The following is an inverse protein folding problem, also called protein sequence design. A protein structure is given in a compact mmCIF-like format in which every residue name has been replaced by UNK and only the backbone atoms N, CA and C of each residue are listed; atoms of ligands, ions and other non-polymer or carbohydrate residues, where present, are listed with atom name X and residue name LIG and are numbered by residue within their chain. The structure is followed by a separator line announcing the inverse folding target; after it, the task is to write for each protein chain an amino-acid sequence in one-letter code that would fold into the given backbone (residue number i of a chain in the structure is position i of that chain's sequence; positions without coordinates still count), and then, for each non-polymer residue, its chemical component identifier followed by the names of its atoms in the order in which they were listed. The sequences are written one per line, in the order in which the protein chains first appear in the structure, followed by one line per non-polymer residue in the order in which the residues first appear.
data_IF_684170588177
#
_entry.id   IF_684170588177
#
_cell.length_a   1.000
_cell.length_b   1.000
_cell.length_c   1.000
_cell.angle_alpha   90.00
_cell.angle_beta   90.00
_cell.angle_gamma   90.00
#
_symmetry.space_group_name_H-M   'P 1'
#
loop_
_entity.id
_entity.type
_entity.pdbx_description
1 polymer ?
#
# COMPACT_ATOMS: atom_id res chain seq x y z
N UNK A 1 -74.56 -26.15 -16.95
CA UNK A 1 -75.27 -27.77 -17.33
C UNK A 1 -74.18 -28.92 -16.75
N UNK A 2 -74.99 -29.27 -16.01
CA UNK A 2 -76.00 -30.65 -16.43
C UNK A 2 -74.73 -31.84 -16.00
N UNK A 3 -74.72 -32.51 -15.17
CA UNK A 3 -75.58 -33.59 -14.50
C UNK A 3 -74.80 -34.89 -14.90
N UNK A 4 -74.75 -35.57 -13.49
CA UNK A 4 -75.72 -36.66 -12.88
C UNK A 4 -75.46 -37.88 -13.29
N UNK A 5 -75.35 -39.06 -12.80
CA UNK A 5 -75.70 -39.60 -11.47
C UNK A 5 -75.08 -40.93 -11.44
N UNK A 6 -74.81 -41.35 -10.38
CA UNK A 6 -75.59 -42.73 -9.31
C UNK A 6 -75.77 -44.18 -10.02
N UNK A 7 -74.61 -45.09 -9.46
CA UNK A 7 -75.51 -45.51 -8.32
C UNK A 7 -74.94 -47.02 -7.78
N UNK A 8 -75.09 -47.56 -6.84
CA UNK A 8 -75.25 -48.12 -6.10
C UNK A 8 -75.41 -49.81 -6.34
N UNK A 9 -74.63 -50.74 -5.44
CA UNK A 9 -75.47 -51.30 -4.24
C UNK A 9 -74.68 -52.46 -3.90
N UNK A 10 -74.57 -52.81 -2.46
CA UNK A 10 -74.50 -53.89 -1.80
C UNK A 10 -75.22 -55.21 -2.31
N UNK A 11 -75.13 -55.98 -1.81
CA UNK A 11 -74.20 -57.02 -0.12
C UNK A 11 -74.04 -58.20 -0.16
N UNK A 12 -73.57 -58.72 0.60
CA UNK A 12 -73.32 -59.74 1.52
C UNK A 12 -73.06 -61.41 1.54
N UNK A 13 -71.78 -62.37 1.81
CA UNK A 13 -72.41 -62.69 3.08
C UNK A 13 -71.13 -63.83 3.57
N UNK A 14 -70.48 -64.13 4.14
CA UNK A 14 -70.24 -64.97 5.04
C UNK A 14 -68.91 -65.41 5.03
N UNK A 15 -67.98 -65.58 5.92
CA UNK A 15 -68.00 -66.57 6.96
C UNK A 15 -66.60 -67.92 6.62
N UNK A 16 -65.73 -67.37 7.39
CA UNK A 16 -64.77 -68.76 7.47
C UNK A 16 -63.07 -68.67 8.49
N UNK A 17 -63.37 -68.72 9.41
CA UNK A 17 -62.58 -68.43 10.71
C UNK A 17 -61.37 -69.59 9.90
N UNK A 18 -59.77 -69.09 10.54
CA UNK A 18 -58.72 -69.62 10.60
C UNK A 18 -57.10 -68.77 11.26
N UNK A 19 -57.60 -68.81 12.46
CA UNK A 19 -56.04 -68.96 13.47
C UNK A 19 -54.87 -68.64 13.14
N UNK A 20 -54.12 -67.41 13.62
CA UNK A 20 -52.98 -67.81 13.85
C UNK A 20 -51.87 -67.98 12.82
N UNK A 21 -50.73 -66.65 13.32
CA UNK A 21 -49.85 -66.43 13.91
C UNK A 21 -48.68 -65.22 13.57
N UNK A 22 -48.44 -64.75 15.23
CA UNK A 22 -47.65 -63.57 15.33
C UNK A 22 -46.46 -63.73 14.69
N UNK A 23 -46.03 -62.66 13.72
CA UNK A 23 -44.69 -62.55 13.65
C UNK A 23 -44.13 -60.93 13.42
N UNK A 24 -44.05 -60.53 14.87
CA UNK A 24 -42.88 -59.74 14.66
C UNK A 24 -42.37 -58.71 13.93
N UNK A 25 -42.82 -57.84 13.55
CA UNK A 25 -42.50 -56.22 13.42
C UNK A 25 -40.77 -56.05 13.79
N UNK A 26 -39.78 -56.30 13.17
CA UNK A 26 -38.75 -55.71 13.44
C UNK A 26 -37.75 -55.64 12.15
N UNK A 27 -38.58 -54.15 11.54
CA UNK A 27 -37.07 -53.84 10.39
C UNK A 27 -37.30 -52.44 10.10
N UNK A 28 -37.46 -51.52 11.12
CA UNK A 28 -37.68 -50.03 11.17
C UNK A 28 -36.39 -49.41 12.28
N UNK A 29 -35.42 -50.27 12.80
CA UNK A 29 -34.47 -49.71 13.27
C UNK A 29 -33.64 -49.81 12.79
N UNK A 30 -32.50 -49.59 11.96
CA UNK A 30 -31.39 -49.49 11.15
C UNK A 30 -31.09 -48.52 10.40
N UNK A 31 -31.79 -47.65 9.98
CA UNK A 31 -32.03 -46.53 9.59
C UNK A 31 -31.72 -45.20 10.02
N UNK A 32 -31.32 -45.49 11.39
CA UNK A 32 -31.10 -43.68 12.11
C UNK A 32 -30.10 -43.82 12.70
N UNK A 33 -29.27 -45.32 13.02
CA UNK A 33 -28.33 -45.23 13.60
C UNK A 33 -26.98 -44.86 11.98
N UNK A 34 -26.93 -44.99 10.93
CA UNK A 34 -26.17 -44.92 10.03
C UNK A 34 -26.50 -43.15 9.65
N UNK A 35 -27.28 -42.93 9.42
CA UNK A 35 -27.88 -40.92 9.02
C UNK A 35 -27.37 -40.21 10.37
N UNK A 36 -27.40 -40.88 11.70
CA UNK A 36 -26.70 -40.11 12.99
C UNK A 36 -24.93 -40.31 13.03
N UNK A 37 -24.41 -42.03 12.79
CA UNK A 37 -23.08 -41.30 12.22
C UNK A 37 -22.42 -40.74 10.96
N UNK A 38 -23.45 -40.63 10.18
CA UNK A 38 -22.73 -39.67 8.87
C UNK A 38 -22.60 -38.50 9.60
N UNK A 39 -23.65 -37.94 10.17
CA UNK A 39 -24.17 -36.36 10.43
C UNK A 39 -22.97 -36.26 11.39
N UNK A 40 -22.37 -37.16 12.38
CA UNK A 40 -21.29 -36.85 13.62
C UNK A 40 -19.78 -36.83 12.80
N UNK A 41 -19.88 -37.55 11.90
CA UNK A 41 -18.83 -37.14 11.37
C UNK A 41 -18.49 -36.45 10.39
N UNK A 42 -19.87 -35.51 9.85
CA UNK A 42 -19.84 -34.53 9.12
C UNK A 42 -19.24 -33.17 10.17
N UNK A 43 -20.08 -32.84 11.07
CA UNK A 43 -19.87 -32.36 12.12
C UNK A 43 -18.64 -31.94 12.96
N UNK A 44 -18.05 -33.25 12.90
CA UNK A 44 -16.23 -33.23 13.18
C UNK A 44 -15.15 -32.97 12.24
N UNK A 45 -15.43 -33.34 11.26
CA UNK A 45 -14.94 -32.16 9.93
C UNK A 45 -15.12 -31.21 9.86
N UNK A 46 -16.09 -30.96 10.18
CA UNK A 46 -16.35 -29.07 9.97
C UNK A 46 -15.32 -28.40 11.20
N UNK A 47 -15.36 -29.15 12.84
CA UNK A 47 -14.68 -28.38 13.49
C UNK A 47 -13.88 -28.66 13.18
N UNK A 48 -12.71 -29.79 12.92
CA UNK A 48 -11.43 -30.06 12.97
C UNK A 48 -11.19 -28.84 11.58
N UNK A 49 -11.58 -28.79 10.62
CA UNK A 49 -11.46 -27.51 10.06
C UNK A 49 -11.48 -26.27 10.41
N UNK A 50 -12.31 -26.06 11.09
CA UNK A 50 -12.51 -24.74 12.04
C UNK A 50 -11.24 -24.68 12.58
N UNK A 51 -10.63 -25.53 13.94
CA UNK A 51 -10.04 -25.53 14.83
C UNK A 51 -8.63 -25.49 14.24
N UNK A 52 -8.65 -25.91 12.76
CA UNK A 52 -7.35 -25.86 11.99
C UNK A 52 -6.88 -24.49 11.21
N UNK A 53 -8.25 -23.91 10.98
CA UNK A 53 -8.42 -22.53 9.87
C UNK A 53 -7.95 -21.55 11.34
N UNK A 54 -8.47 -21.96 12.60
CA UNK A 54 -8.01 -20.90 13.83
C UNK A 54 -6.65 -20.92 14.37
N UNK A 55 -6.03 -21.94 13.78
CA UNK A 55 -4.77 -22.37 14.49
C UNK A 55 -3.50 -21.55 13.46
N UNK A 56 -4.34 -21.79 12.12
CA UNK A 56 -3.42 -21.40 10.67
C UNK A 56 -3.40 -19.74 10.97
N UNK A 57 -4.48 -19.12 11.35
CA UNK A 57 -5.32 -17.52 11.30
C UNK A 57 -4.50 -17.10 12.56
N UNK A 58 -4.24 -18.15 13.90
CA UNK A 58 -3.27 -17.09 14.80
C UNK A 58 -1.72 -17.71 14.61
N UNK A 59 -1.14 -18.50 14.07
CA UNK A 59 0.01 -18.61 13.20
C UNK A 59 0.28 -17.56 12.40
N UNK A 60 -0.66 -17.01 11.52
CA UNK A 60 -0.19 -16.20 10.34
C UNK A 60 -0.35 -14.85 10.94
N UNK A 61 -1.30 -14.48 11.97
CA UNK A 61 -0.85 -13.37 13.35
C UNK A 61 0.58 -13.16 13.60
N UNK A 62 0.67 -14.16 14.54
CA UNK A 62 1.87 -13.87 14.85
C UNK A 62 3.16 -13.64 13.75
N UNK A 63 3.53 -14.81 12.81
CA UNK A 63 4.22 -14.75 11.48
C UNK A 63 4.67 -13.40 10.96
N UNK A 64 3.37 -12.68 10.92
CA UNK A 64 3.27 -11.34 9.71
C UNK A 64 2.74 -10.42 10.65
N UNK A 65 2.97 -10.63 12.31
CA UNK A 65 3.10 -9.68 13.39
C UNK A 65 1.44 -8.51 12.83
N UNK A 66 0.42 -9.06 12.15
CA UNK A 66 -1.08 -7.89 11.78
C UNK A 66 -1.65 -7.29 12.56
N UNK A 67 -1.44 -7.70 13.64
CA UNK A 67 -2.49 -7.23 15.13
C UNK A 67 -1.42 -6.74 16.00
N UNK A 68 -0.21 -6.41 16.16
CA UNK A 68 0.86 -5.84 17.24
C UNK A 68 0.66 -4.04 17.10
N UNK A 69 0.37 -3.65 18.13
CA UNK A 69 0.78 -2.16 18.63
C UNK A 69 2.00 -1.74 18.38
N UNK A 70 2.16 -0.88 17.19
CA UNK A 70 3.82 -0.63 17.25
C UNK A 70 4.68 0.49 18.04
N UNK A 71 5.59 -0.86 18.34
CA UNK A 71 6.28 -0.14 19.83
C UNK A 71 7.93 -0.73 19.39
N UNK A 72 8.77 0.23 19.81
CA UNK A 72 9.97 -0.22 19.93
C UNK A 72 10.59 -0.75 21.37
N UNK A 73 11.57 -1.82 20.03
CA UNK A 73 11.93 -2.49 21.80
C UNK A 73 13.57 -2.87 21.70
N UNK A 74 14.66 -2.66 22.56
CA UNK A 74 15.93 -2.88 22.53
C UNK A 74 16.27 -4.07 23.19
N UNK A 75 16.62 -4.98 22.40
CA UNK A 75 17.19 -6.70 22.75
C UNK A 75 18.63 -6.49 22.62
N UNK A 76 19.35 -7.24 23.32
CA UNK A 76 20.72 -7.62 23.15
C UNK A 76 21.03 -9.18 23.13
N UNK A 77 22.12 -9.33 22.21
CA UNK A 77 22.19 -10.97 21.89
C UNK A 77 23.84 -11.30 22.32
N UNK A 78 23.89 -11.90 23.62
CA UNK A 78 24.99 -11.97 23.90
C UNK A 78 26.24 -13.08 23.03
N UNK A 79 26.95 -12.75 22.59
CA UNK A 79 27.97 -13.76 22.16
C UNK A 79 27.72 -15.83 22.01
N UNK A 80 27.90 -15.89 23.78
CA UNK A 80 27.49 -17.29 24.02
C UNK A 80 25.59 -17.22 23.85
N UNK A 81 24.75 -16.46 23.64
CA UNK A 81 23.47 -17.04 23.27
C UNK A 81 23.53 -17.73 22.99
N UNK A 82 22.84 -18.94 23.13
CA UNK A 82 21.64 -19.92 22.09
C UNK A 82 20.52 -19.07 21.39
N UNK A 83 20.57 -19.55 20.42
CA UNK A 83 18.92 -19.05 19.70
C UNK A 83 17.61 -19.68 20.55
N UNK A 84 17.25 -20.54 21.34
CA UNK A 84 16.52 -20.45 22.44
C UNK A 84 16.33 -19.67 23.25
N UNK A 85 17.88 -18.89 23.78
CA UNK A 85 17.64 -17.58 24.67
C UNK A 85 17.00 -16.06 24.12
N UNK A 86 17.77 -16.56 22.82
CA UNK A 86 17.13 -14.87 21.76
C UNK A 86 15.94 -14.91 21.76
N UNK A 87 14.93 -16.34 21.37
CA UNK A 87 13.76 -16.29 21.05
C UNK A 87 12.84 -16.19 22.86
N UNK A 88 13.41 -16.74 23.43
CA UNK A 88 12.71 -15.83 24.59
C UNK A 88 13.30 -14.92 25.21
N UNK A 89 13.44 -14.11 24.98
CA UNK A 89 13.78 -12.30 24.86
C UNK A 89 13.17 -11.78 23.93
N UNK A 90 13.11 -12.32 22.70
CA UNK A 90 11.78 -11.81 21.47
C UNK A 90 10.41 -11.62 22.55
N UNK A 91 9.89 -13.28 23.20
CA UNK A 91 9.32 -13.69 23.34
C UNK A 91 8.35 -12.77 24.69
N UNK A 92 9.81 -12.53 25.19
CA UNK A 92 9.58 -11.27 26.24
C UNK A 92 9.14 -9.92 26.64
N UNK A 93 9.67 -9.43 25.44
CA UNK A 93 9.67 -8.57 24.83
C UNK A 93 8.14 -7.94 23.96
N UNK A 94 7.55 -9.02 23.66
CA UNK A 94 6.59 -9.14 22.73
C UNK A 94 6.50 -9.10 21.12
N UNK A 95 7.64 -9.39 20.84
CA UNK A 95 8.13 -9.38 19.86
C UNK A 95 7.46 -10.50 18.86
N UNK A 96 7.44 -11.84 19.44
CA UNK A 96 6.89 -12.83 19.27
C UNK A 96 5.83 -13.45 20.18
N UNK A 97 5.06 -13.98 19.56
CA UNK A 97 4.11 -14.77 20.55
C UNK A 97 3.96 -16.29 20.89
N UNK A 98 4.48 -16.92 19.56
CA UNK A 98 4.87 -18.50 19.60
C UNK A 98 6.23 -18.86 19.11
N UNK A 99 7.19 -18.59 20.20
CA UNK A 99 8.27 -19.48 20.21
C UNK A 99 8.83 -20.66 19.36
N UNK A 100 8.07 -21.29 19.25
CA UNK A 100 7.88 -22.76 18.51
C UNK A 100 7.82 -22.47 17.50
N UNK A 101 6.78 -21.71 16.88
CA UNK A 101 6.63 -21.14 15.47
C UNK A 101 7.94 -20.24 14.63
N UNK A 102 8.24 -19.86 15.10
CA UNK A 102 9.58 -18.43 15.19
C UNK A 102 10.92 -19.62 15.11
N UNK A 103 10.97 -20.21 15.99
CA UNK A 103 12.54 -21.53 15.60
C UNK A 103 12.10 -22.38 14.35
N UNK A 104 10.70 -22.92 14.39
CA UNK A 104 10.66 -23.42 13.24
C UNK A 104 10.65 -22.99 11.77
N UNK A 105 10.38 -21.63 11.86
CA UNK A 105 10.24 -20.37 10.32
C UNK A 105 11.90 -19.95 10.45
N UNK A 106 12.60 -19.97 11.40
CA UNK A 106 14.10 -19.51 11.19
C UNK A 106 15.08 -20.46 11.21
N UNK A 107 14.48 -22.00 11.01
CA UNK A 107 15.39 -23.43 10.75
C UNK A 107 14.39 -23.64 9.00
N UNK A 108 13.62 -23.28 9.05
CA UNK A 108 13.39 -23.46 7.45
C UNK A 108 13.62 -22.52 6.09
N UNK A 109 13.89 -21.13 6.96
CA UNK A 109 13.93 -20.03 6.31
C UNK A 109 16.09 -19.79 6.35
N UNK A 110 16.52 -20.78 7.39
CA UNK A 110 17.70 -20.47 7.59
C UNK A 110 18.47 -19.18 8.32
N UNK A 111 16.95 -18.04 8.44
CA UNK A 111 17.03 -17.22 9.21
C UNK A 111 18.18 -17.31 10.37
N UNK A 112 18.24 -18.30 11.16
CA UNK A 112 19.00 -18.94 12.76
C UNK A 112 20.26 -18.89 12.42
N UNK A 113 21.03 -19.09 11.20
CA UNK A 113 22.57 -18.78 10.96
C UNK A 113 22.93 -17.01 10.55
N UNK A 114 21.84 -16.12 10.70
CA UNK A 114 21.69 -14.72 10.36
C UNK A 114 21.96 -14.12 11.78
N UNK A 115 21.50 -14.56 12.91
CA UNK A 115 21.47 -13.99 14.11
C UNK A 115 22.68 -13.68 14.55
N UNK A 116 23.27 -12.66 14.84
CA UNK A 116 24.69 -12.60 15.15
C UNK A 116 24.33 -11.80 16.76
N UNK A 117 25.95 -11.84 17.46
CA UNK A 117 25.87 -10.98 19.15
C UNK A 117 25.53 -9.58 18.81
N UNK A 118 24.75 -8.74 19.45
CA UNK A 118 24.93 -7.22 18.86
C UNK A 118 23.86 -6.47 19.87
N UNK A 119 23.16 -5.43 20.12
CA UNK A 119 22.40 -5.16 20.38
C UNK A 119 21.24 -4.06 19.29
N UNK A 120 20.24 -4.46 19.03
CA UNK A 120 19.32 -4.49 18.16
C UNK A 120 18.12 -3.57 18.42
N UNK A 121 17.50 -2.70 18.42
CA UNK A 121 16.46 -1.96 17.89
C UNK A 121 15.11 -2.27 17.47
N UNK A 122 14.37 -3.10 17.82
CA UNK A 122 13.33 -4.01 16.61
C UNK A 122 12.24 -2.98 17.38
N UNK A 123 11.05 -3.54 16.32
CA UNK A 123 9.58 -2.95 16.40
C UNK A 123 9.02 -4.24 16.48
N UNK A 124 7.59 -4.00 16.92
CA UNK A 124 6.51 -5.33 17.46
C UNK A 124 5.87 -5.05 16.50
N UNK A 125 5.92 -4.22 15.55
CA UNK A 125 5.21 -4.68 14.16
C UNK A 125 5.58 -5.32 13.39
N UNK A 126 7.52 -6.01 13.51
CA UNK A 126 8.01 -6.52 12.27
C UNK A 126 7.58 -7.97 12.22
N UNK A 127 7.52 -8.59 10.93
CA UNK A 127 7.50 -9.97 10.68
C UNK A 127 8.43 -10.97 11.06
N UNK A 128 8.43 -11.98 11.36
CA UNK A 128 9.69 -12.91 11.92
C UNK A 128 10.90 -13.18 10.82
N UNK A 129 10.49 -12.56 9.32
CA UNK A 129 11.32 -12.07 8.23
C UNK A 129 12.23 -10.77 8.84
N UNK A 130 11.54 -9.79 9.19
CA UNK A 130 12.00 -8.68 9.56
C UNK A 130 13.11 -8.82 10.95
N UNK A 131 12.69 -9.73 11.77
CA UNK A 131 12.97 -9.51 12.96
C UNK A 131 14.36 -10.56 13.03
N UNK A 132 14.49 -11.54 11.88
CA UNK A 132 15.92 -12.44 11.72
C UNK A 132 16.69 -11.78 11.35
N UNK A 133 16.15 -10.75 9.67
CA UNK A 133 17.13 -10.00 9.41
C UNK A 133 17.53 -9.05 10.53
N UNK A 134 16.68 -8.06 10.97
CA UNK A 134 17.16 -7.45 11.94
C UNK A 134 18.22 -7.36 12.70
N UNK A 135 18.48 -8.58 13.35
CA UNK A 135 19.23 -9.23 14.28
C UNK A 135 20.51 -9.45 13.19
N UNK A 136 20.81 -9.56 11.89
CA UNK A 136 21.84 -9.94 11.32
C UNK A 136 23.48 -9.09 11.73
N UNK A 137 24.50 -9.07 11.13
CA UNK A 137 25.52 -8.99 11.90
C UNK A 137 25.61 -7.72 11.19
N UNK A 138 25.06 -6.99 10.26
CA UNK A 138 24.94 -5.71 9.51
C UNK A 138 24.04 -4.90 10.57
N UNK A 139 23.46 -5.59 11.44
CA UNK A 139 22.20 -4.67 12.11
C UNK A 139 22.51 -4.21 13.11
N UNK A 140 23.63 -4.85 13.91
CA UNK A 140 24.42 -4.47 15.10
C UNK A 140 25.03 -3.26 15.12
N UNK A 141 25.34 -2.59 14.13
CA UNK A 141 26.02 -1.07 13.76
C UNK A 141 25.04 -0.36 13.39
N UNK A 142 23.70 -0.35 13.67
CA UNK A 142 23.04 0.60 12.86
C UNK A 142 23.13 1.61 13.62
N UNK A 143 23.95 3.11 13.30
CA UNK A 143 23.52 3.97 13.34
C UNK A 143 21.89 5.00 13.50
N UNK A 144 21.39 5.23 13.71
CA UNK A 144 20.23 6.29 13.35
C UNK A 144 20.48 7.31 12.78
N UNK A 145 19.80 7.96 11.51
CA UNK A 145 20.51 8.64 11.22
C UNK A 145 18.99 9.28 10.62
N UNK A 146 18.63 11.29 10.70
CA UNK A 146 18.02 11.86 10.44
C UNK A 146 18.11 12.37 9.46
N UNK A 147 17.25 12.13 8.26
CA UNK A 147 17.11 12.70 7.09
C UNK A 147 15.80 13.62 7.06
N UNK A 148 16.18 14.72 6.36
CA UNK A 148 15.12 15.39 5.39
C UNK A 148 15.05 15.66 4.56
N UNK A 149 13.57 14.76 3.72
CA UNK A 149 13.14 14.91 2.38
C UNK A 149 12.46 16.22 1.98
N UNK A 150 12.92 17.10 0.79
CA UNK A 150 12.58 18.28 0.74
C UNK A 150 11.53 18.15 -0.16
N UNK A 151 10.33 19.22 -0.11
CA UNK A 151 8.95 18.91 -1.24
C UNK A 151 9.84 19.07 -2.52
N UNK A 152 9.24 18.49 -3.69
CA UNK A 152 9.25 18.68 -5.18
C UNK A 152 10.64 18.00 -5.56
N UNK A 153 11.22 17.12 -3.90
CA UNK A 153 12.00 15.67 -4.87
C UNK A 153 11.25 14.47 -5.77
N UNK A 154 11.79 14.05 -6.64
CA UNK A 154 11.30 12.58 -7.45
C UNK A 154 12.34 11.93 -6.68
N UNK A 155 11.39 10.34 -7.24
CA UNK A 155 11.46 9.35 -6.71
C UNK A 155 13.09 8.64 -6.82
N UNK A 156 13.57 8.94 -7.91
CA UNK A 156 15.18 9.11 -7.86
C UNK A 156 16.11 10.09 -7.26
N UNK A 157 15.62 11.55 -6.86
CA UNK A 157 16.34 12.07 -6.09
C UNK A 157 16.25 11.21 -4.51
N UNK A 158 14.81 11.26 -4.14
CA UNK A 158 14.96 10.46 -2.92
C UNK A 158 15.90 9.83 -2.67
N UNK A 159 15.95 8.82 -3.20
CA UNK A 159 16.76 7.34 -3.25
C UNK A 159 18.19 7.44 -3.96
N UNK A 160 18.67 8.76 -4.45
CA UNK A 160 19.98 8.59 -4.34
C UNK A 160 20.14 9.50 -2.93
N UNK A 161 19.44 10.31 -2.62
CA UNK A 161 19.56 10.91 -1.37
C UNK A 161 19.62 9.99 0.24
N UNK A 162 19.09 8.62 -0.37
CA UNK A 162 19.08 7.81 0.93
C UNK A 162 20.39 6.86 0.89
N UNK A 163 20.95 6.43 -0.40
CA UNK A 163 21.99 5.92 -0.70
C UNK A 163 23.08 6.97 -0.54
N UNK A 164 23.40 7.82 -0.35
CA UNK A 164 24.28 9.27 -0.11
C UNK A 164 24.21 9.30 1.61
N UNK A 165 23.10 8.68 1.98
CA UNK A 165 23.52 8.45 3.96
C UNK A 165 23.48 6.92 4.29
N UNK A 166 23.57 6.26 3.55
CA UNK A 166 23.82 5.13 3.03
C UNK A 166 22.38 4.17 3.94
N UNK A 167 21.28 4.79 3.83
CA UNK A 167 20.02 3.76 4.22
C UNK A 167 19.73 2.63 3.29
N UNK A 168 20.09 3.08 2.04
CA UNK A 168 20.17 1.85 0.78
C UNK A 168 20.02 2.02 -0.42
N UNK A 169 20.92 1.18 -1.55
CA UNK A 169 21.59 1.78 -2.06
C UNK A 169 20.64 2.22 -3.65
N UNK A 170 20.60 3.20 -4.14
CA UNK A 170 19.29 2.92 -5.43
C UNK A 170 19.12 2.49 -6.08
N UNK A 171 19.78 0.92 -6.15
CA UNK A 171 18.87 -0.17 -6.99
C UNK A 171 18.59 -1.01 -6.06
N UNK A 172 18.78 -1.60 -4.99
CA UNK A 172 18.06 -1.89 -3.93
C UNK A 172 16.40 -1.17 -3.41
N UNK A 173 16.52 0.74 -3.56
CA UNK A 173 15.17 1.32 -3.62
C UNK A 173 14.74 1.00 -4.85
N UNK A 174 15.06 1.17 -6.09
CA UNK A 174 14.47 0.88 -7.08
C UNK A 174 13.45 -0.44 -7.73
N UNK A 175 14.19 -1.41 -7.06
CA UNK A 175 13.75 -2.95 -7.06
C UNK A 175 12.56 -2.85 -6.01
N UNK A 176 12.62 -2.45 -4.98
CA UNK A 176 11.66 -2.33 -3.83
C UNK A 176 10.46 -1.57 -4.13
N UNK A 177 10.76 -0.35 -5.00
CA UNK A 177 9.31 0.35 -5.38
C UNK A 177 8.79 -0.23 -6.92
N UNK A 178 9.58 -1.19 -7.88
CA UNK A 178 9.14 -1.75 -8.81
C UNK A 178 8.38 -3.09 -8.54
N UNK A 179 8.82 -3.78 -7.46
CA UNK A 179 8.15 -5.28 -7.50
C UNK A 179 7.56 -5.35 -6.10
N UNK A 180 7.45 -4.71 -5.08
CA UNK A 180 7.18 -4.73 -3.58
C UNK A 180 5.12 -4.33 -3.56
N UNK A 181 4.31 -5.11 -3.73
CA UNK A 181 3.35 -4.49 -3.48
C UNK A 181 2.55 -4.10 -2.05
N UNK A 182 2.81 -2.62 -1.74
CA UNK A 182 2.78 -1.68 -0.52
C UNK A 182 0.88 -2.05 -0.56
N UNK A 183 0.50 -2.07 0.51
CA UNK A 183 -0.92 -2.36 0.78
C UNK A 183 -1.56 -1.01 1.44
N UNK A 184 -1.63 -0.05 0.26
CA UNK A 184 -2.40 1.41 0.32
C UNK A 184 -3.18 1.33 -0.86
N UNK A 185 -4.19 1.91 0.12
CA UNK A 185 -5.56 2.10 -0.88
C UNK A 185 -5.28 2.93 -2.31
N UNK A 186 -4.50 4.15 -2.11
CA UNK A 186 -4.00 5.06 -2.97
C UNK A 186 -3.08 4.44 -4.35
N UNK A 187 -2.28 3.21 -3.67
CA UNK A 187 -1.71 2.82 -4.83
C UNK A 187 -2.60 1.53 -5.72
N UNK A 188 -3.47 1.28 -5.23
CA UNK A 188 -4.91 0.39 -5.86
C UNK A 188 -5.03 0.79 -7.54
N UNK A 189 -4.26 -0.54 -8.07
CA UNK A 189 -4.62 -0.04 -9.44
C UNK A 189 -3.46 0.71 -10.65
N UNK A 190 -2.51 0.26 -9.81
CA UNK A 190 -1.05 1.16 -10.29
C UNK A 190 -0.01 -0.28 -10.52
N UNK A 191 0.42 -0.05 -11.71
CA UNK A 191 0.87 -1.61 -12.00
C UNK A 191 2.54 -2.15 -11.17
N UNK A 192 2.45 -2.60 -11.47
CA UNK A 192 4.11 -2.98 -10.88
C UNK A 192 4.79 -3.06 -12.06
N UNK A 193 6.58 -3.04 -11.68
CA UNK A 193 7.36 -3.20 -12.77
C UNK A 193 8.25 -1.54 -12.96
N UNK A 194 7.58 -0.98 -12.33
CA UNK A 194 8.43 0.52 -12.60
C UNK A 194 8.23 1.09 -11.31
N UNK A 195 9.77 1.90 -10.44
CA UNK A 195 10.04 2.67 -9.39
C UNK A 195 9.24 3.74 -9.50
N UNK A 196 8.78 4.65 -10.69
CA UNK A 196 8.20 5.91 -11.03
C UNK A 196 6.73 5.89 -10.90
N UNK A 197 6.19 4.29 -10.42
CA UNK A 197 4.78 4.42 -10.26
C UNK A 197 4.50 4.76 -8.45
N UNK A 198 5.56 5.27 -7.90
CA UNK A 198 5.36 5.90 -6.20
C UNK A 198 5.68 7.32 -6.70
N UNK A 199 6.23 7.93 -7.58
CA UNK A 199 6.06 9.32 -8.15
C UNK A 199 4.59 10.10 -7.52
N UNK A 200 5.00 11.08 -6.56
CA UNK A 200 4.15 11.54 -5.99
C UNK A 200 3.47 10.90 -4.44
N UNK A 201 3.94 10.09 -4.53
CA UNK A 201 3.38 9.35 -2.78
C UNK A 201 4.59 9.08 -2.17
N UNK A 202 5.49 9.42 -1.89
CA UNK A 202 6.59 9.36 -1.07
C UNK A 202 6.71 10.58 -0.45
N UNK A 203 5.93 10.59 0.49
CA UNK A 203 5.61 11.83 1.25
C UNK A 203 7.03 12.54 1.90
N UNK A 204 7.39 13.43 1.18
CA UNK A 204 8.52 14.92 2.15
C UNK A 204 7.87 15.36 3.02
N UNK A 205 9.34 15.00 4.25
CA UNK A 205 9.20 14.69 5.59
C UNK A 205 10.36 14.47 6.46
N UNK A 206 10.68 14.62 7.72
CA UNK A 206 12.11 14.65 8.21
C UNK A 206 12.00 13.06 8.78
N UNK A 207 12.82 12.04 8.50
CA UNK A 207 12.63 10.68 8.71
C UNK A 207 13.73 10.25 9.38
N UNK A 208 13.78 9.40 10.39
CA UNK A 208 15.01 8.90 11.31
C UNK A 208 14.59 7.39 10.60
N UNK A 209 15.90 7.21 10.30
CA UNK A 209 16.38 5.63 9.44
C UNK A 209 17.73 4.80 10.05
N UNK A 210 17.31 3.63 10.70
CA UNK A 210 18.64 3.44 10.55
C UNK A 210 19.62 2.74 9.91
N UNK A 211 20.97 2.65 9.58
CA UNK A 211 21.60 2.63 8.70
C UNK A 211 22.66 1.34 8.95
N UNK A 212 22.91 0.36 7.93
CA UNK A 212 22.02 0.08 6.87
C UNK A 212 20.50 -0.38 6.75
N UNK A 213 19.72 0.33 6.02
CA UNK A 213 18.55 -0.21 6.49
C UNK A 213 17.70 -1.32 5.04
N UNK A 214 16.48 -1.58 5.13
CA UNK A 214 15.89 -2.78 4.46
C UNK A 214 14.86 -1.75 3.56
N UNK A 215 15.29 -1.48 2.29
CA UNK A 215 14.84 -1.09 0.87
C UNK A 215 13.27 -0.75 1.04
N UNK A 216 12.37 -1.81 1.44
CA UNK A 216 11.02 -1.71 1.55
C UNK A 216 10.63 -1.19 2.61
N UNK A 217 11.17 -1.14 3.52
CA UNK A 217 10.84 -0.58 4.82
C UNK A 217 11.24 0.94 4.78
N UNK A 218 12.73 1.60 3.98
CA UNK A 218 12.14 2.84 4.04
C UNK A 218 11.27 3.40 3.00
N UNK A 219 10.39 2.86 2.30
CA UNK A 219 9.88 3.55 1.27
C UNK A 219 8.47 3.21 1.99
N UNK A 220 8.41 2.04 2.46
CA UNK A 220 7.02 2.53 3.40
C UNK A 220 6.61 2.96 4.40
N UNK A 221 7.93 3.52 5.11
CA UNK A 221 8.03 4.67 6.12
C UNK A 221 6.95 6.20 5.55
N UNK A 222 8.09 6.29 4.44
CA UNK A 222 7.11 7.24 3.56
C UNK A 222 5.94 7.23 3.28
N UNK A 223 5.53 5.75 2.42
CA UNK A 223 4.03 5.72 1.93
C UNK A 223 3.27 5.67 3.21
N UNK A 224 3.53 5.36 4.25
CA UNK A 224 2.77 5.70 5.92
C UNK A 224 2.81 6.99 6.09
N UNK A 225 3.44 7.71 6.35
CA UNK A 225 3.19 9.16 6.49
C UNK A 225 2.37 9.92 5.71
N UNK A 226 2.14 9.57 3.97
CA UNK A 226 1.42 10.40 3.00
C UNK A 226 0.00 9.72 3.44
N UNK A 227 0.14 7.99 4.09
CA UNK A 227 -1.53 7.64 4.11
C UNK A 227 -1.85 8.57 5.54
N UNK A 228 -1.09 8.46 6.71
CA UNK A 228 -1.65 9.47 7.54
C UNK A 228 -2.12 11.07 7.28
N UNK A 229 -1.39 11.79 6.65
CA UNK A 229 -1.45 13.00 5.75
C UNK A 229 -2.96 12.76 4.81
N UNK A 230 -3.10 12.36 4.11
CA UNK A 230 -4.00 12.18 2.90
C UNK A 230 -5.21 11.47 4.07
N UNK A 231 -5.84 12.61 4.64
CA UNK A 231 -7.16 12.44 5.49
C UNK A 231 -8.00 11.57 4.88
N UNK A 232 -9.58 11.13 5.66
CA UNK A 232 -10.64 10.88 5.12
C UNK A 232 -11.25 11.67 4.45
N UNK A 233 -11.26 13.32 4.55
CA UNK A 233 -11.70 14.39 4.17
C UNK A 233 -11.01 14.81 2.54
N UNK A 234 -10.11 14.62 2.84
CA UNK A 234 -9.31 14.84 1.54
C UNK A 234 -9.67 13.56 0.09
N UNK A 235 -9.91 12.10 0.96
CA UNK A 235 -10.19 11.00 0.26
C UNK A 235 -11.72 11.38 -0.19
N UNK A 236 -12.50 11.72 0.29
CA UNK A 236 -14.08 12.56 -0.15
C UNK A 236 -13.89 13.57 -1.08
N UNK A 237 -12.92 14.46 -0.66
CA UNK A 237 -13.22 15.55 -2.31
C UNK A 237 -12.21 14.92 -3.48
N UNK A 238 -11.38 13.86 -3.33
CA UNK A 238 -10.71 13.67 -4.45
C UNK A 238 -11.93 12.52 -5.07
N UNK A 239 -12.87 12.20 -4.80
CA UNK A 239 -13.73 11.32 -5.09
C UNK A 239 -14.60 12.20 -5.27
N UNK A 240 -15.21 13.28 -5.06
CA UNK A 240 -15.95 14.64 -5.52
C UNK A 240 -15.92 15.15 -6.98
N UNK A 241 -14.26 15.43 -7.26
CA UNK A 241 -13.78 16.09 -7.98
C UNK A 241 -13.67 14.96 -9.39
N UNK A 242 -13.97 13.82 -9.38
CA UNK A 242 -13.80 13.17 -10.24
C UNK A 242 -12.44 12.95 -10.88
N UNK A 243 -11.39 13.35 -10.50
CA UNK A 243 -10.13 12.83 -10.23
C UNK A 243 -9.51 11.81 -9.24
N UNK A 244 -8.84 11.58 -9.96
CA UNK A 244 -7.64 10.09 -9.33
C UNK A 244 -6.63 10.84 -8.73
N UNK A 245 -6.03 10.28 -7.13
CA UNK A 245 -5.41 10.99 -6.31
C UNK A 245 -3.89 10.99 -7.10
N UNK A 246 -3.84 10.41 -8.33
CA UNK A 246 -3.07 10.76 -9.38
C UNK A 246 -2.88 12.23 -10.17
N UNK A 247 -3.77 12.44 -10.39
CA UNK A 247 -4.09 13.32 -10.79
C UNK A 247 -4.23 14.37 -9.98
N UNK A 248 -4.47 14.52 -9.39
CA UNK A 248 -4.73 15.63 -7.93
C UNK A 248 -3.08 15.78 -7.44
N UNK A 249 -2.23 14.76 -7.34
CA UNK A 249 -1.05 15.37 -7.20
C UNK A 249 -0.22 15.89 -8.35
N UNK A 250 -1.03 16.09 -9.62
CA UNK A 250 0.14 16.56 -10.67
C UNK A 250 -1.16 18.12 -11.18
N UNK A 251 -1.80 18.04 -10.07
CA UNK A 251 -2.16 19.45 -10.26
C UNK A 251 -2.22 20.47 -9.21
N UNK A 252 -1.89 22.23 -10.05
CA UNK A 252 -1.44 22.77 -8.98
C UNK A 252 -2.46 24.19 -9.82
N UNK A 253 -2.97 25.18 -9.32
CA UNK A 253 -4.39 26.03 -9.50
C UNK A 253 -3.43 26.64 -10.55
N UNK A 254 -2.59 26.94 -11.12
CA UNK A 254 -2.66 27.33 -12.81
C UNK A 254 -3.06 25.99 -13.53
N UNK A 255 -2.31 25.06 -13.65
CA UNK A 255 -2.11 23.76 -13.68
C UNK A 255 -4.26 24.00 -14.41
N UNK A 256 -4.54 23.54 -12.99
CA UNK A 256 -6.38 23.49 -12.99
C UNK A 256 -6.92 24.36 -13.82
N UNK A 257 -6.57 25.75 -14.02
CA UNK A 257 -7.30 26.56 -14.47
C UNK A 257 -7.05 26.41 -15.98
N UNK A 258 -5.60 26.00 -16.59
CA UNK A 258 -5.60 25.48 -17.64
C UNK A 258 -6.53 24.25 -18.64
N UNK A 259 -6.67 23.27 -17.48
CA UNK A 259 -7.13 22.08 -17.98
C UNK A 259 -8.85 22.48 -17.80
N UNK A 260 -9.26 23.40 -17.54
CA UNK A 260 -10.83 23.09 -17.02
C UNK A 260 -11.31 24.58 -18.26
N UNK A 261 -10.07 25.41 -19.18
CA UNK A 261 -10.15 26.14 -19.89
C UNK A 261 -9.68 26.09 -21.55
N UNK A 262 -9.93 24.88 -22.01
CA UNK A 262 -8.54 24.60 -23.12
C UNK A 262 -8.72 25.55 -24.27
N UNK A 263 -9.85 26.44 -24.21
CA UNK A 263 -9.61 27.37 -25.53
C UNK A 263 -8.76 28.40 -25.07
N UNK A 264 -8.40 29.10 -23.29
CA UNK A 264 -7.93 30.08 -23.36
C UNK A 264 -6.40 29.94 -22.62
N UNK A 265 -5.70 30.94 -23.10
CA UNK A 265 -4.10 30.49 -22.79
C UNK A 265 -2.94 29.71 -23.91
N UNK A 266 -2.71 28.42 -23.13
CA UNK A 266 -2.23 28.01 -24.23
C UNK A 266 -2.52 26.67 -25.07
N UNK A 267 -4.12 26.56 -25.14
CA UNK A 267 -5.09 25.67 -26.22
C UNK A 267 -4.87 24.16 -25.61
N UNK A 268 -5.04 24.15 -24.32
CA UNK A 268 -4.56 22.97 -23.83
C UNK A 268 -3.51 22.42 -23.39
N UNK A 269 -2.37 23.03 -24.06
CA UNK A 269 -0.92 22.45 -23.55
C UNK A 269 -0.52 23.38 -22.44
N UNK A 270 -0.07 22.38 -21.20
CA UNK A 270 0.00 22.88 -19.93
C UNK A 270 1.18 23.67 -20.04
N UNK A 271 2.73 23.54 -21.00
CA UNK A 271 3.45 24.16 -20.82
C UNK A 271 4.62 24.42 -19.72
N UNK A 272 4.53 23.65 -19.09
CA UNK A 272 5.11 23.48 -17.91
C UNK A 272 6.67 22.84 -18.20
N UNK A 273 7.41 23.61 -17.88
CA UNK A 273 9.16 23.57 -17.77
C UNK A 273 9.77 22.58 -16.65
N UNK A 274 9.04 22.48 -15.38
CA UNK A 274 9.09 21.20 -14.65
C UNK A 274 9.24 20.03 -15.18
N UNK A 275 8.06 19.80 -16.58
CA UNK A 275 8.17 18.62 -17.01
C UNK A 275 9.23 18.33 -17.37
N UNK A 276 9.66 19.41 -18.48
CA UNK A 276 11.06 19.07 -19.22
C UNK A 276 12.22 19.03 -17.85
N UNK A 277 12.30 19.52 -16.99
CA UNK A 277 13.37 19.54 -15.79
C UNK A 277 13.36 18.07 -15.36
N UNK A 278 12.00 17.09 -15.34
CA UNK A 278 11.72 16.09 -14.68
C UNK A 278 12.27 14.92 -16.14
N UNK A 279 12.00 15.43 -17.30
CA UNK A 279 12.57 14.53 -18.83
C UNK A 279 14.12 14.74 -19.02
N UNK A 280 14.88 15.84 -17.94
CA UNK A 280 16.29 16.18 -18.53
C UNK A 280 17.21 15.66 -17.45
N UNK A 281 16.57 15.28 -16.41
CA UNK A 281 17.32 14.23 -15.25
C UNK A 281 17.18 15.70 -14.18
N UNK A 282 16.39 16.39 -13.74
CA UNK A 282 16.28 18.11 -12.84
C UNK A 282 16.88 18.93 -13.38
N UNK A 283 17.81 18.86 -14.63
CA UNK A 283 18.38 20.36 -15.37
C UNK A 283 17.28 21.79 -15.39
N UNK A 284 18.15 23.07 -15.35
CA UNK A 284 17.16 23.77 -16.12
C UNK A 284 16.94 23.53 -17.48
N UNK A 285 15.84 23.72 -17.59
CA UNK A 285 14.73 23.41 -19.09
C UNK A 285 15.70 24.38 -20.31
N UNK A 286 16.05 23.80 -20.95
CA UNK A 286 16.43 24.27 -22.82
C UNK A 286 15.26 24.54 -23.61
N UNK A 287 15.45 25.34 -24.62
CA UNK A 287 14.52 25.49 -25.75
C UNK A 287 14.89 23.55 -26.48
N UNK A 288 15.97 23.40 -26.53
CA UNK A 288 15.96 22.16 -27.14
C UNK A 288 15.03 20.93 -25.99
N UNK A 289 14.96 21.10 -24.91
CA UNK A 289 14.26 19.89 -24.13
C UNK A 289 12.48 20.36 -24.57
N UNK A 290 12.29 21.19 -25.14
CA UNK A 290 10.89 21.36 -25.73
C UNK A 290 10.32 19.99 -26.95
N UNK A 291 11.55 19.92 -27.75
CA UNK A 291 11.36 18.27 -29.08
C UNK A 291 11.36 17.42 -28.33
N UNK A 292 11.41 16.72 -26.92
CA UNK A 292 11.61 15.72 -25.98
C UNK A 292 10.56 14.98 -26.50
N UNK A 293 10.60 14.16 -27.26
CA UNK A 293 8.90 13.02 -27.59
C UNK A 293 8.71 12.39 -26.33
N UNK A 294 8.08 12.49 -25.47
CA UNK A 294 7.32 11.84 -24.23
C UNK A 294 6.18 12.45 -23.87
N UNK A 295 5.42 11.61 -22.89
CA UNK A 295 3.94 11.97 -22.76
C UNK A 295 4.11 13.10 -21.77
N UNK A 296 5.19 13.20 -20.87
CA UNK A 296 5.24 14.21 -19.97
C UNK A 296 5.90 15.44 -20.54
N UNK A 297 5.90 15.70 -21.71
CA UNK A 297 6.20 16.61 -22.12
C UNK A 297 4.68 17.60 -22.54
N UNK A 298 4.69 18.38 -21.55
CA UNK A 298 3.32 19.29 -21.68
C UNK A 298 3.17 20.22 -22.78
N UNK A 299 4.75 20.54 -23.64
CA UNK A 299 4.67 21.31 -24.60
C UNK A 299 4.14 21.06 -25.98
N UNK A 300 4.57 19.29 -26.09
CA UNK A 300 4.12 18.46 -27.05
C UNK A 300 2.52 17.65 -27.01
N UNK A 301 2.45 17.61 -25.74
CA UNK A 301 1.60 16.45 -25.27
C UNK A 301 -0.09 17.79 -24.68
N UNK A 302 -1.10 17.19 -25.05
CA UNK A 302 -2.09 18.22 -24.33
C UNK A 302 -2.47 17.43 -22.62
N UNK A 303 -2.94 18.18 -22.11
CA UNK A 303 -4.09 17.85 -20.60
C UNK A 303 -2.58 17.22 -19.78
N UNK A 304 -2.95 16.36 -18.47
CA UNK A 304 -1.95 15.80 -17.74
C UNK A 304 -1.10 14.94 -17.94
N UNK A 305 0.42 15.48 -17.63
CA UNK A 305 1.11 13.93 -17.84
C UNK A 305 0.72 12.54 -17.24
N UNK A 306 1.54 11.73 -17.82
CA UNK A 306 0.81 10.50 -17.25
C UNK A 306 0.81 9.81 -15.40
N UNK A 307 1.72 11.12 -14.90
CA UNK A 307 1.76 10.31 -13.64
C UNK A 307 2.32 11.99 -13.30
N UNK A 308 2.17 12.33 -11.53
CA UNK A 308 3.64 13.31 -11.20
C UNK A 308 4.72 13.62 -11.57
N UNK A 309 5.14 14.17 -11.22
CA UNK A 309 6.46 14.68 -11.67
C UNK A 309 7.69 14.77 -10.57
N UNK A 310 7.30 14.82 -9.25
CA UNK A 310 7.96 15.41 -7.96
C UNK A 310 6.84 14.79 -6.74
N UNK A 311 7.31 14.78 -5.38
CA UNK A 311 6.73 14.38 -4.46
C UNK A 311 6.23 15.59 -3.72
N UNK A 312 5.33 16.00 -3.50
CA UNK A 312 4.19 17.59 -3.39
C UNK A 312 4.33 17.56 -2.10
N UNK A 313 4.20 18.81 -1.33
CA UNK A 313 4.14 18.78 0.48
C UNK A 313 2.71 18.91 0.25
N UNK A 314 1.78 19.07 1.73
CA UNK A 314 0.52 19.21 1.98
C UNK A 314 -0.14 20.23 1.55
N UNK A 315 -0.07 21.17 1.53
CA UNK A 315 -0.41 22.78 1.45
C UNK A 315 -0.39 23.04 -0.40
N UNK A 316 0.63 22.11 -1.91
CA UNK A 316 0.22 21.75 -2.62
C UNK A 316 -0.86 20.54 -3.04
N UNK A 317 -0.81 19.87 -2.51
CA UNK A 317 -2.16 18.70 -2.32
C UNK A 317 -3.25 19.53 -2.00
N UNK A 318 -3.23 20.40 -0.66
CA UNK A 318 -4.56 20.95 -0.89
C UNK A 318 -4.98 22.03 -1.74
N UNK A 319 -3.56 22.93 -1.74
CA UNK A 319 -4.31 23.30 -3.03
C UNK A 319 -5.00 22.98 -4.50
N UNK A 320 -4.16 21.81 -4.60
CA UNK A 320 -4.80 21.26 -5.63
C UNK A 320 -6.67 20.44 -6.00
N UNK A 321 -6.91 20.34 -4.35
CA UNK A 321 -8.28 19.91 -4.24
C UNK A 321 -9.12 21.09 -4.06
N UNK A 322 -8.95 21.85 -3.47
CA UNK A 322 -9.63 23.16 -3.11
C UNK A 322 -8.58 24.57 -4.09
N UNK A 323 -8.48 23.95 -5.31
CA UNK A 323 -8.23 25.64 -5.98
C UNK A 323 -8.86 26.62 -6.05
N UNK A 324 -8.25 27.87 -6.01
CA UNK A 324 -8.95 28.86 -6.16
C UNK A 324 -9.40 29.68 -7.59
N UNK A 325 -10.51 30.19 -7.44
CA UNK A 325 -11.03 30.35 -8.49
C UNK A 325 -10.53 31.79 -8.66
N UNK A 326 -10.04 31.58 -9.80
CA UNK A 326 -8.76 32.53 -10.66
C UNK A 326 -9.07 32.86 -11.89
N UNK A 327 -8.55 33.70 -12.30
CA UNK A 327 -8.25 33.79 -14.00
C UNK A 327 -6.77 33.67 -14.19
N UNK A 328 -5.44 33.18 -13.71
CA UNK A 328 -4.68 33.55 -13.93
C UNK A 328 -4.35 32.22 -14.45
N UNK A 329 -3.60 32.37 -15.89
CA UNK A 329 -3.29 31.00 -16.66
C UNK A 329 -1.55 31.27 -17.01
N UNK A 330 -1.06 32.01 -16.09
CA UNK A 330 0.41 31.82 -16.12
C UNK A 330 1.38 32.60 -15.13
N UNK A 331 2.25 31.83 -14.90
CA UNK A 331 3.04 32.29 -13.52
C UNK A 331 4.50 31.91 -13.59
N UNK A 332 5.03 32.59 -12.82
CA UNK A 332 6.87 32.42 -13.03
C UNK A 332 7.37 32.52 -11.77
N UNK A 333 8.68 31.91 -11.50
CA UNK A 333 9.03 32.13 -9.90
C UNK A 333 10.43 33.66 -10.14
N UNK A 334 9.72 34.73 -8.77
CA UNK A 334 10.51 35.50 -8.94
C UNK A 334 12.42 35.08 -8.27
N UNK A 335 13.03 36.63 -8.44
CA UNK A 335 14.71 36.53 -7.90
C UNK A 335 14.10 36.23 -5.95
N UNK A 336 13.04 36.51 -5.32
CA UNK A 336 12.94 36.09 -3.98
C UNK A 336 12.65 35.12 -3.92
N UNK A 337 12.33 33.92 -4.93
CA UNK A 337 11.91 32.67 -4.98
C UNK A 337 10.59 32.47 -4.53
N UNK A 338 9.43 33.74 -4.74
CA UNK A 338 7.94 33.32 -4.32
C UNK A 338 7.68 33.53 -5.47
N UNK A 339 6.52 32.65 -6.20
CA UNK A 339 5.32 32.67 -7.31
C UNK A 339 4.58 33.78 -7.94
N UNK A 340 4.99 34.56 -8.77
CA UNK A 340 3.66 35.27 -9.79
C UNK A 340 3.21 34.93 -10.42
N UNK A 341 1.71 35.26 -10.24
CA UNK A 341 0.61 35.06 -10.97
C UNK A 341 0.33 36.27 -11.76
N UNK A 342 -0.07 35.41 -13.32
CA UNK A 342 -0.27 36.78 -14.86
C UNK A 342 -1.81 35.86 -14.92
N UNK A 343 -2.41 37.25 -15.81
CA UNK A 343 -3.27 36.60 -16.67
C UNK A 343 -3.01 36.56 -17.90
N UNK A 344 -1.54 37.16 -18.51
CA UNK A 344 -1.70 36.93 -19.90
C UNK A 344 -0.19 36.57 -19.98
N UNK A 345 0.53 36.36 -21.44
CA UNK A 345 1.64 36.03 -21.59
C UNK A 345 2.71 37.16 -21.65
N UNK A 346 2.17 38.18 -21.88
CA UNK A 346 2.54 39.33 -21.94
C UNK A 346 3.07 39.95 -20.76
N UNK A 347 2.18 39.73 -19.84
CA UNK A 347 2.39 40.34 -18.50
C UNK A 347 3.32 38.98 -17.54
N UNK A 348 3.84 38.21 -17.81
CA UNK A 348 4.58 37.32 -17.48
C UNK A 348 5.50 37.66 -18.39
N UNK A 349 5.54 37.65 -19.44
CA UNK A 349 7.12 37.99 -20.21
C UNK A 349 7.84 39.32 -19.38
N UNK A 350 6.82 40.64 -19.38
CA UNK A 350 7.54 42.10 -19.27
C UNK A 350 8.10 41.78 -17.68
N UNK A 351 7.22 40.56 -16.69
CA UNK A 351 8.20 40.27 -15.06
C UNK A 351 9.26 39.72 -15.53
N UNK A 352 9.30 38.67 -16.24
CA UNK A 352 10.60 37.38 -16.46
C UNK A 352 11.87 39.06 -16.98
N UNK A 353 11.32 39.39 -17.48
CA UNK A 353 12.79 40.78 -18.36
C UNK A 353 13.01 41.38 -16.62
N UNK A 354 12.68 41.28 -15.77
CA UNK A 354 13.25 42.12 -14.91
C UNK A 354 13.78 41.41 -13.51
N UNK A 355 13.14 39.98 -13.44
CA UNK A 355 14.27 38.84 -12.98
C UNK A 355 16.04 38.20 -13.65
N UNK A 356 16.58 38.15 -12.61
CA UNK A 356 17.97 38.03 -13.00
C UNK A 356 18.40 36.94 -13.23
N UNK A 357 17.31 35.81 -13.01
CA UNK A 357 17.34 34.51 -12.96
C UNK A 357 17.30 34.05 -14.65
N UNK A 358 16.49 35.08 -15.47
CA UNK A 358 16.42 34.50 -16.61
C UNK A 358 16.94 35.86 -17.28
N UNK A 359 18.01 36.14 -16.74
CA UNK A 359 18.18 36.96 -18.16
C UNK A 359 19.96 36.67 -18.18
#
# INVERSE_FOLDING_TARGET
MAQERRSARTPADRSGDGQSSRRSNNRRRSRSFAASSGMLYAVAVIGVSILLACVCWIAANDVLALNKPEKEVTITVDKEDSFNQVADRLKKEGLIEYKGLFKLFASVTGGKAKVSPGTYTLNTDMDYRALLSGMSVNSSTKAEITITIPEGYTVTQIFQLLEDNNVATVEELTQAAAEHDYAFSFLQGIPLGDAERLEGFLYPDTYQFNTPHNAVYAINKMLVNFDEKYTDDMRQKVTDSGYSIREILTIASVIYNRLNNPSAGTMGYLQIDATLAFLNGGKVPTEADKAIDSPYNTYLYKGLPPAPIANPGLDSIKAALEPEKTNYFYYALGDDNTHSFFRTLDEQQRFLRTQTRYN
#
